data_IF_055127108294
#
_entry.id   IF_055127108294
#
_cell.length_a   1.000
_cell.length_b   1.000
_cell.length_c   1.000
_cell.angle_alpha   90.00
_cell.angle_beta   90.00
_cell.angle_gamma   90.00
#
_symmetry.space_group_name_H-M   'P 1'
#
loop_
_entity.id
_entity.type
_entity.pdbx_description
1 polymer ?
#
# COMPACT_ATOMS: atom_id res chain seq x y z
N UNK A 1 -18.71 -3.29 -11.22
CA UNK A 1 -17.55 -3.15 -10.92
C UNK A 1 -17.50 -2.64 -9.45
N UNK A 2 -17.10 -4.03 -8.29
CA UNK A 2 -17.28 -3.04 -7.32
C UNK A 2 -15.84 -2.05 -6.85
N UNK A 3 -16.46 -0.73 -6.30
CA UNK A 3 -15.37 0.24 -6.23
C UNK A 3 -14.47 -0.57 -4.65
N UNK A 4 -12.82 -0.37 -5.13
CA UNK A 4 -12.17 -0.95 -4.54
C UNK A 4 -12.20 -0.71 -2.92
N UNK A 5 -12.27 -1.26 -1.64
CA UNK A 5 -12.79 -0.92 -0.48
C UNK A 5 -11.04 -1.41 0.14
N UNK A 6 -10.59 -0.82 0.96
CA UNK A 6 -9.44 -1.54 1.93
C UNK A 6 -9.59 -3.67 2.30
N UNK A 7 -10.63 -3.82 1.85
CA UNK A 7 -10.79 -5.46 2.07
C UNK A 7 -10.53 -5.77 0.83
N UNK A 8 -10.61 -4.69 -0.34
CA UNK A 8 -10.57 -5.45 -2.03
C UNK A 8 -9.20 -5.22 -2.00
N UNK A 9 -7.89 -4.34 -1.40
CA UNK A 9 -6.58 -3.79 -1.90
C UNK A 9 -6.07 -5.14 -1.31
N UNK A 10 -6.72 -5.63 -0.01
CA UNK A 10 -5.77 -6.91 0.92
C UNK A 10 -6.03 -7.91 -0.08
N UNK A 11 -7.26 -8.43 -0.09
CA UNK A 11 -7.44 -9.13 -1.09
C UNK A 11 -6.97 -9.97 -2.15
N UNK A 12 -6.74 -8.63 -3.16
CA UNK A 12 -6.26 -8.42 -4.24
C UNK A 12 -4.49 -8.64 -4.13
N UNK A 13 -4.26 -7.91 -3.33
CA UNK A 13 -2.85 -7.82 -2.63
C UNK A 13 -2.05 -9.16 -2.70
N UNK A 14 -2.81 -10.21 -1.51
CA UNK A 14 -2.49 -11.03 -1.13
C UNK A 14 -2.46 -12.50 -1.93
N UNK A 15 -3.07 -12.13 -3.66
CA UNK A 15 -2.81 -12.92 -4.54
C UNK A 15 -1.72 -12.56 -5.39
N UNK A 16 -0.93 -11.25 -5.37
CA UNK A 16 0.43 -10.73 -5.97
C UNK A 16 1.52 -11.66 -6.03
N UNK A 17 2.45 -11.43 -6.54
CA UNK A 17 3.82 -12.13 -6.85
C UNK A 17 4.64 -10.97 -5.82
N UNK A 18 5.54 -11.47 -5.26
CA UNK A 18 6.48 -9.66 -4.92
C UNK A 18 6.79 -8.96 -5.73
N UNK A 19 7.12 -9.18 -7.21
CA UNK A 19 8.00 -8.61 -8.21
C UNK A 19 7.55 -6.57 -7.61
N UNK A 20 8.45 -6.28 -8.75
CA UNK A 20 8.03 -4.32 -8.66
C UNK A 20 6.61 -3.86 -9.31
N UNK A 21 6.36 -4.62 -10.61
CA UNK A 21 4.75 -4.70 -11.18
C UNK A 21 3.87 -4.36 -10.11
N UNK A 22 3.83 -5.33 -9.05
CA UNK A 22 2.60 -5.55 -7.94
C UNK A 22 2.61 -4.23 -7.51
N UNK A 23 3.50 -3.63 -6.83
CA UNK A 23 3.57 -2.20 -6.07
C UNK A 23 3.22 -1.02 -7.49
N UNK A 24 3.79 -1.00 -8.72
CA UNK A 24 3.06 -0.46 -9.46
C UNK A 24 1.95 -0.50 -9.76
N UNK A 25 1.22 -1.79 -10.14
CA UNK A 25 -0.11 -2.07 -10.32
C UNK A 25 -1.17 -1.62 -8.85
N UNK A 26 -0.36 -1.92 -6.86
CA UNK A 26 -0.98 -1.31 -6.16
C UNK A 26 -1.34 0.72 -6.26
N UNK A 27 0.01 1.31 -6.79
CA UNK A 27 -0.14 2.27 -6.59
C UNK A 27 -1.30 3.14 -7.40
N UNK A 28 -1.41 2.14 -8.96
CA UNK A 28 -2.68 3.13 -9.58
C UNK A 28 -4.15 2.19 -9.28
N UNK A 29 -4.72 1.30 -8.21
CA UNK A 29 -5.56 0.97 -7.80
C UNK A 29 -5.92 1.89 -6.04
N UNK A 30 -4.78 2.83 -5.59
CA UNK A 30 -4.70 3.77 -4.77
C UNK A 30 -5.35 5.18 -5.20
N UNK A 31 -4.40 5.05 -6.71
CA UNK A 31 -5.07 6.41 -7.05
C UNK A 31 -6.67 6.33 -7.49
N UNK A 32 -7.08 5.20 -7.87
CA UNK A 32 -8.92 5.15 -8.48
C UNK A 32 -9.44 5.16 -7.15
N UNK A 33 -8.85 4.61 -5.84
CA UNK A 33 -9.33 4.68 -4.64
C UNK A 33 -9.70 6.25 -4.57
N UNK A 34 -8.87 6.90 -4.19
CA UNK A 34 -8.53 8.01 -3.75
C UNK A 34 -9.13 9.09 -4.91
N UNK A 35 -9.59 8.99 -5.65
CA UNK A 35 -10.25 9.70 -7.03
C UNK A 35 -11.94 9.34 -6.54
N UNK A 36 -12.72 8.42 -6.29
CA UNK A 36 -13.48 7.64 -5.73
C UNK A 36 -14.33 8.05 -4.51
N UNK A 37 -13.32 7.73 -2.98
CA UNK A 37 -13.83 8.54 -1.57
C UNK A 37 -12.73 9.15 -1.22
N UNK A 38 -12.92 10.69 -1.19
CA UNK A 38 -12.11 11.87 -0.33
C UNK A 38 -12.04 11.27 1.09
N UNK A 39 -12.71 10.76 1.90
CA UNK A 39 -12.32 10.28 3.32
C UNK A 39 -11.15 9.38 2.87
N UNK A 40 -11.12 8.25 1.80
CA UNK A 40 -9.54 7.51 1.91
C UNK A 40 -8.22 8.31 1.35
N UNK A 41 -8.47 9.18 1.14
CA UNK A 41 -7.15 10.24 -0.16
C UNK A 41 -5.67 10.24 0.59
N UNK A 42 -5.84 10.58 2.19
CA UNK A 42 -4.94 10.81 2.92
C UNK A 42 -4.05 9.46 3.36
N UNK A 43 -4.83 8.29 3.60
CA UNK A 43 -4.52 7.30 3.84
C UNK A 43 -3.64 6.51 1.89
N UNK A 44 -4.52 6.91 1.10
CA UNK A 44 -4.46 6.45 -0.39
C UNK A 44 -2.74 7.12 -0.59
N UNK A 45 -2.91 8.52 -0.25
CA UNK A 45 -1.52 8.86 -0.78
C UNK A 45 -0.31 8.94 -0.14
N UNK A 46 -0.39 8.44 1.24
CA UNK A 46 0.36 8.13 2.00
C UNK A 46 1.20 6.88 1.65
N UNK A 47 0.52 5.45 1.42
CA UNK A 47 0.60 4.67 0.61
C UNK A 47 1.62 4.18 -0.24
N UNK A 48 0.73 5.66 -1.68
CA UNK A 48 1.11 5.49 -2.43
C UNK A 48 2.75 6.73 -2.50
N UNK A 49 2.92 7.14 -1.68
CA UNK A 49 4.53 7.71 -1.37
C UNK A 49 4.96 6.23 -1.24
N UNK A 50 5.16 6.12 -0.04
CA UNK A 50 5.74 4.82 0.42
C UNK A 50 5.98 3.70 -0.88
N UNK A 51 5.11 3.00 -1.31
CA UNK A 51 5.20 1.88 -2.36
C UNK A 51 5.89 3.22 -3.42
N UNK A 52 6.13 4.15 -4.04
CA UNK A 52 6.42 5.24 -4.68
C UNK A 52 7.94 5.19 -4.44
N UNK A 53 8.67 5.20 -3.14
CA UNK A 53 10.02 5.72 -2.48
C UNK A 53 10.30 4.14 -2.76
N UNK A 54 10.09 2.90 -2.66
CA UNK A 54 10.01 1.67 -3.23
C UNK A 54 10.38 1.36 -4.40
N UNK A 55 9.91 1.90 -4.84
CA UNK A 55 9.61 1.66 -6.70
C UNK A 55 10.49 2.00 -7.10
N UNK A 56 11.18 3.34 -6.67
CA UNK A 56 12.17 4.28 -6.91
C UNK A 56 13.10 3.67 -7.20
N UNK A 57 13.54 3.04 -5.65
CA UNK A 57 15.04 2.59 -5.20
C UNK A 57 15.27 1.35 -5.94
N UNK A 58 14.53 0.67 -6.79
CA UNK A 58 14.68 -0.54 -7.72
C UNK A 58 14.68 -0.31 -8.84
N UNK A 59 14.10 0.64 -9.57
CA UNK A 59 14.14 1.00 -11.09
C UNK A 59 15.17 0.92 -11.95
N UNK A 60 15.16 0.38 -12.78
CA UNK A 60 16.75 0.00 -13.02
C UNK A 60 17.72 -0.73 -12.39
N UNK A 61 17.27 -0.86 -10.76
CA UNK A 61 18.46 -1.76 -10.08
C UNK A 61 18.13 -3.05 -10.10
N UNK A 62 18.65 -4.04 -10.14
CA UNK A 62 18.26 -5.20 -9.90
C UNK A 62 17.58 -5.34 -8.19
N UNK A 63 16.30 -5.97 -8.09
CA UNK A 63 15.48 -6.33 -6.98
C UNK A 63 16.20 -7.75 -6.59
N UNK A 64 16.75 -7.32 -5.03
CA UNK A 64 17.24 -9.16 -4.89
C UNK A 64 15.60 -10.08 -3.99
N UNK A 65 15.61 -11.26 -4.49
CA UNK A 65 14.27 -11.68 -4.08
C UNK A 65 14.05 -11.63 -2.13
N UNK A 66 14.94 -11.36 -1.74
CA UNK A 66 15.03 -11.27 0.03
C UNK A 66 14.24 -10.03 0.59
N UNK A 67 14.69 -9.12 -0.80
CA UNK A 67 14.03 -7.80 0.04
C UNK A 67 13.19 -7.44 -0.87
N UNK A 68 12.71 -8.21 -1.58
CA UNK A 68 11.11 -8.15 -2.32
C UNK A 68 9.98 -8.86 -1.29
N UNK A 69 10.56 -10.52 -0.93
CA UNK A 69 10.07 -10.78 -0.07
C UNK A 69 9.18 -10.03 1.23
N UNK A 70 10.52 -9.40 1.90
CA UNK A 70 10.37 -8.45 2.64
C UNK A 70 9.42 -7.25 3.04
N UNK A 71 9.81 -6.47 1.81
CA UNK A 71 9.12 -5.58 1.51
C UNK A 71 7.43 -6.10 1.34
N UNK A 72 7.34 -7.14 0.33
CA UNK A 72 5.76 -6.89 0.40
C UNK A 72 5.33 -7.99 1.36
N UNK A 73 5.65 -8.85 2.10
CA UNK A 73 5.25 -9.25 3.79
C UNK A 73 4.94 -7.76 4.40
N UNK A 74 5.61 -6.81 4.61
CA UNK A 74 5.78 -5.64 5.14
C UNK A 74 3.96 -4.85 4.52
N UNK A 75 4.38 -4.70 3.15
CA UNK A 75 3.10 -4.05 2.61
C UNK A 75 1.90 -4.76 3.12
N UNK A 76 1.75 -6.32 2.76
CA UNK A 76 0.73 -7.28 2.88
C UNK A 76 0.05 -7.17 4.54
N UNK A 77 0.58 -7.05 5.27
CA UNK A 77 0.93 -6.91 6.86
C UNK A 77 0.11 -5.32 7.55
N UNK A 78 0.20 -4.32 6.68
CA UNK A 78 0.05 -3.19 6.93
C UNK A 78 -1.40 -2.81 6.32
N UNK A 79 -1.56 -3.00 5.44
CA UNK A 79 -3.00 -3.05 4.59
C UNK A 79 -4.13 -3.94 5.03
N UNK A 80 -3.36 -5.54 5.77
CA UNK A 80 -4.57 -5.76 6.58
C UNK A 80 -5.12 -5.35 8.21
N UNK A 81 -4.00 -4.32 8.46
CA UNK A 81 -3.96 -3.94 9.58
C UNK A 81 -5.28 -2.33 9.28
N UNK A 82 -5.21 -1.92 8.28
CA UNK A 82 -6.08 -0.56 7.65
C UNK A 82 -7.49 -1.21 7.85
N UNK A 83 -7.89 -0.29 8.74
CA UNK A 83 -9.96 -0.37 9.13
C UNK A 83 -10.58 1.43 8.44
N UNK A 84 -10.38 1.41 7.32
CA UNK A 84 -10.93 2.51 6.61
C UNK A 84 -12.50 2.81 7.11
N UNK A 85 -13.09 2.00 7.91
CA UNK A 85 -14.57 2.57 8.03
C UNK A 85 -14.05 2.69 9.61
N UNK A 86 -13.39 3.00 10.21
CA UNK A 86 -13.12 2.92 11.80
C UNK A 86 -13.32 4.52 11.88
N UNK A 87 -13.42 5.08 13.57
CA UNK A 87 -13.20 6.07 13.82
C UNK A 87 -12.47 7.26 13.81
N UNK A 88 -12.39 8.26 13.73
CA UNK A 88 -11.42 9.50 13.78
C UNK A 88 -10.07 9.03 14.84
N UNK A 89 -10.12 8.73 15.64
CA UNK A 89 -8.96 8.10 16.33
C UNK A 89 -8.29 6.80 15.92
N UNK A 90 -8.82 6.07 15.29
CA UNK A 90 -8.13 4.91 14.62
C UNK A 90 -8.11 5.41 13.51
N UNK A 91 -8.60 5.72 12.47
CA UNK A 91 -8.31 6.63 11.41
C UNK A 91 -6.73 7.24 11.35
N UNK A 92 -6.59 8.19 12.57
CA UNK A 92 -5.29 8.56 12.66
C UNK A 92 -4.36 7.92 13.05
N UNK A 93 -4.50 6.74 14.12
CA UNK A 93 -3.58 5.66 14.17
C UNK A 93 -2.99 5.36 12.57
N UNK A 94 -3.79 4.58 12.19
CA UNK A 94 -3.40 4.35 10.73
C UNK A 94 -2.91 4.85 10.01
N UNK A 95 -3.16 6.34 10.20
CA UNK A 95 -2.17 7.42 8.94
C UNK A 95 -0.90 7.52 9.55
N UNK A 96 -0.93 7.50 10.83
CA UNK A 96 0.69 7.41 11.31
C UNK A 96 1.50 6.39 11.37
N UNK A 97 1.00 5.18 11.31
CA UNK A 97 1.42 4.09 11.30
C UNK A 97 1.70 3.69 9.81
N UNK A 98 1.10 4.44 8.57
CA UNK A 98 1.97 4.41 7.09
C UNK A 98 3.08 5.06 7.23
N UNK A 99 3.18 6.42 7.87
CA UNK A 99 3.93 7.68 7.89
C UNK A 99 5.45 6.87 8.27
N UNK A 100 5.03 6.15 9.05
CA UNK A 100 6.47 5.38 9.81
C UNK A 100 6.97 4.73 9.42
N UNK A 101 5.91 4.13 8.39
CA UNK A 101 6.29 2.41 7.57
C UNK A 101 7.81 2.85 6.35
N UNK A 102 8.48 1.66 6.62
CA UNK A 102 9.79 1.88 5.44
C UNK A 102 9.49 0.53 5.06
N UNK A 103 9.81 0.51 3.44
CA UNK A 103 9.64 -0.76 2.95
C UNK A 103 11.28 -1.63 2.46
N UNK A 104 12.39 -0.41 2.36
CA UNK A 104 13.57 -0.73 2.47
C UNK A 104 14.47 -1.21 3.53
N UNK A 105 13.82 -1.76 4.89
CA UNK A 105 14.80 -1.11 5.64
C UNK A 105 14.13 -3.03 6.89
#
# INVERSE_FOLDING_TARGET
MTDPNASDLHTWLSQQHHGLRTFKTFQQKLETLSSHDPEQRAVCRLLSGLVGSYIEAFDEEPLPVAVADRAYGRLLDLVASLDLTANADRRLADVNRIAACDLLH
#
